data_IF_822988678283
#
_entry.id   IF_822988678283
#
_cell.length_a   1.000
_cell.length_b   1.000
_cell.length_c   1.000
_cell.angle_alpha   90.00
_cell.angle_beta   90.00
_cell.angle_gamma   90.00
#
_symmetry.space_group_name_H-M   'P 1'
#
loop_
_entity.id
_entity.type
_entity.pdbx_description
1 polymer ?
#
# COMPACT_ATOMS: atom_id res chain seq x y z
N UNK A 1 8.61 12.00 -5.35
CA UNK A 1 8.07 10.88 -5.86
C UNK A 1 7.26 10.06 -5.62
N UNK A 2 7.62 9.81 -4.08
CA UNK A 2 6.57 9.11 -4.06
C UNK A 2 5.10 8.67 -3.49
N UNK A 3 4.92 10.32 -3.44
CA UNK A 3 3.48 10.65 -3.53
C UNK A 3 2.96 11.03 -4.74
N UNK A 4 3.61 11.05 -5.82
CA UNK A 4 3.38 11.30 -7.03
C UNK A 4 3.19 9.73 -7.70
N UNK A 5 4.17 9.08 -7.46
CA UNK A 5 3.90 7.03 -7.97
C UNK A 5 3.05 6.41 -7.51
N UNK A 6 2.28 6.96 -6.08
CA UNK A 6 1.33 6.51 -5.39
C UNK A 6 -0.06 6.98 -6.33
N UNK A 7 0.08 7.73 -6.45
CA UNK A 7 -1.42 8.48 -7.08
C UNK A 7 -1.53 7.80 -8.37
N UNK A 8 -0.44 7.80 -9.06
CA UNK A 8 -0.11 7.36 -10.30
C UNK A 8 -0.69 5.85 -10.35
N UNK A 9 -0.08 4.83 -9.30
CA UNK A 9 -0.72 3.52 -9.07
C UNK A 9 -1.96 3.47 -8.90
N UNK A 10 -2.74 4.39 -8.02
CA UNK A 10 -3.83 4.59 -7.78
C UNK A 10 -4.98 4.89 -9.17
N UNK A 11 -4.35 5.71 -10.07
CA UNK A 11 -5.18 5.88 -10.95
C UNK A 11 -4.93 4.80 -12.15
N UNK A 12 -3.76 4.09 -12.23
CA UNK A 12 -3.72 3.10 -13.07
C UNK A 12 -4.60 1.64 -12.59
N UNK A 13 -4.95 1.88 -11.38
CA UNK A 13 -5.12 0.31 -10.92
C UNK A 13 -6.75 0.49 -11.33
N UNK A 14 -7.31 2.27 -11.32
CA UNK A 14 -8.46 2.05 -11.47
C UNK A 14 -8.37 1.54 -13.42
N UNK A 15 -8.12 2.30 -13.72
CA UNK A 15 -8.02 1.84 -15.46
C UNK A 15 -8.40 0.36 -15.89
N UNK A 16 -7.11 -0.18 -15.44
CA UNK A 16 -6.71 -1.66 -15.54
C UNK A 16 -8.33 -2.22 -14.93
N UNK A 17 -8.72 -2.31 -13.23
CA UNK A 17 -9.89 -2.99 -12.93
C UNK A 17 -10.76 -2.67 -14.26
N UNK A 18 -10.90 -1.39 -14.34
CA UNK A 18 -12.22 -1.35 -15.04
C UNK A 18 -12.54 -1.99 -16.57
N UNK A 19 -10.86 -2.28 -17.23
CA UNK A 19 -10.60 -3.39 -18.16
C UNK A 19 -10.93 -4.30 -18.33
N UNK A 20 -10.79 -5.04 -17.33
CA UNK A 20 -10.61 -6.56 -16.50
C UNK A 20 -12.06 -7.31 -16.42
N UNK A 21 -12.75 -6.25 -15.59
CA UNK A 21 -14.30 -5.99 -15.38
C UNK A 21 -15.16 -6.19 -16.63
N UNK A 22 -14.91 -5.19 -17.61
CA UNK A 22 -15.80 -4.95 -18.56
C UNK A 22 -16.86 -3.71 -18.08
N UNK A 23 -17.04 -3.33 -16.61
CA UNK A 23 -17.53 -2.14 -15.62
C UNK A 23 -17.06 -0.92 -16.06
N UNK A 24 -17.54 0.08 -16.20
CA UNK A 24 -16.89 1.28 -15.81
C UNK A 24 -16.34 1.51 -14.66
N UNK A 25 -17.60 1.08 -13.56
CA UNK A 25 -16.47 1.57 -12.66
C UNK A 25 -15.81 -0.09 -11.60
N UNK A 26 -14.66 0.25 -11.51
CA UNK A 26 -13.83 -1.03 -10.80
C UNK A 26 -15.13 -1.70 -9.49
N UNK A 27 -15.82 -1.11 -8.93
CA UNK A 27 -16.45 -1.38 -7.33
C UNK A 27 -17.51 -2.52 -7.86
N UNK A 28 -18.40 -1.69 -9.27
CA UNK A 28 -19.41 -2.30 -9.83
C UNK A 28 -19.15 -4.00 -9.68
N UNK A 29 -17.82 -4.77 -10.14
CA UNK A 29 -17.84 -5.78 -10.22
C UNK A 29 -16.87 -6.54 -8.93
N UNK A 30 -17.27 -7.69 -8.23
CA UNK A 30 -16.42 -8.55 -7.14
C UNK A 30 -14.76 -8.40 -8.36
N UNK A 31 -14.67 -8.72 -9.45
CA UNK A 31 -13.34 -8.80 -10.02
C UNK A 31 -12.31 -7.70 -9.82
N UNK A 32 -13.36 -6.66 -10.54
CA UNK A 32 -12.58 -5.22 -10.79
C UNK A 32 -12.08 -4.76 -9.18
N UNK A 33 -13.08 -5.11 -8.05
CA UNK A 33 -12.53 -4.51 -7.03
C UNK A 33 -10.95 -5.54 -6.40
N UNK A 34 -11.42 -6.69 -6.64
CA UNK A 34 -10.78 -7.79 -6.15
C UNK A 34 -8.72 -7.59 -7.08
N UNK A 35 -9.30 -6.80 -8.18
CA UNK A 35 -8.20 -6.91 -8.88
C UNK A 35 -7.67 -5.12 -8.63
N UNK A 36 -8.22 -4.16 -8.03
CA UNK A 36 -7.75 -3.23 -7.79
C UNK A 36 -7.10 -3.28 -6.34
N UNK A 37 -7.54 -3.83 -5.36
CA UNK A 37 -6.93 -4.55 -4.17
C UNK A 37 -5.70 -5.06 -4.43
N UNK A 38 -5.34 -5.89 -5.31
CA UNK A 38 -3.90 -6.83 -5.47
C UNK A 38 -3.31 -5.79 -5.98
N UNK A 39 -3.25 -4.59 -7.36
CA UNK A 39 -3.18 -3.71 -7.75
C UNK A 39 -1.76 -2.60 -6.69
N UNK A 40 -2.82 -2.74 -5.83
CA UNK A 40 -2.50 -1.47 -4.59
C UNK A 40 -1.62 -2.78 -3.48
N UNK A 41 -1.89 -3.52 -3.36
CA UNK A 41 -1.27 -4.24 -1.78
C UNK A 41 0.00 -4.97 -2.32
N UNK A 42 0.21 -5.25 -3.41
CA UNK A 42 1.77 -5.67 -4.03
C UNK A 42 2.82 -4.70 -3.88
N UNK A 43 3.02 -3.27 -4.60
CA UNK A 43 3.37 -2.42 -4.23
C UNK A 43 3.92 -1.87 -2.76
N UNK A 44 2.64 -1.86 -1.84
CA UNK A 44 2.33 -1.49 -0.58
C UNK A 44 3.38 -2.33 0.10
N UNK A 45 3.02 -3.73 -0.13
CA UNK A 45 3.87 -4.50 1.22
C UNK A 45 5.27 -4.65 0.57
N UNK A 46 6.15 -4.29 -0.83
CA UNK A 46 7.32 -4.56 -1.44
C UNK A 46 7.91 -3.42 -0.66
N UNK A 47 7.14 -2.11 -0.44
CA UNK A 47 7.21 -1.49 0.43
C UNK A 47 7.39 -1.37 1.62
N UNK A 48 6.50 -1.91 2.37
CA UNK A 48 6.56 -2.40 3.81
C UNK A 48 7.88 -3.22 4.25
N UNK A 49 8.22 -3.89 3.01
CA UNK A 49 9.52 -4.84 3.19
C UNK A 49 10.95 -3.93 3.03
N UNK A 50 11.06 -2.68 2.70
CA UNK A 50 12.07 -2.46 2.09
C UNK A 50 12.25 -1.16 2.93
N UNK A 51 11.23 -0.61 3.13
CA UNK A 51 10.99 0.56 4.31
C UNK A 51 10.38 1.07 5.73
N UNK A 52 10.53 1.54 6.47
CA UNK A 52 9.31 1.93 7.40
C UNK A 52 8.28 2.36 7.37
N UNK A 53 7.47 1.88 8.27
CA UNK A 53 5.80 1.83 7.89
C UNK A 53 4.94 3.08 7.63
N UNK A 54 5.97 4.59 7.93
CA UNK A 54 5.41 5.83 7.59
C UNK A 54 5.52 5.78 5.91
N UNK A 55 6.13 5.24 4.50
CA UNK A 55 6.46 5.21 3.41
C UNK A 55 4.94 4.26 2.64
N UNK A 56 5.10 3.15 2.94
CA UNK A 56 3.80 2.60 2.78
C UNK A 56 2.49 3.52 3.10
N UNK A 57 1.97 3.70 3.94
CA UNK A 57 1.28 4.50 4.28
C UNK A 57 0.87 6.08 3.81
N UNK A 58 2.36 6.37 3.31
CA UNK A 58 2.15 7.51 2.81
C UNK A 58 2.13 7.52 1.15
N UNK A 59 2.33 6.41 0.39
CA UNK A 59 1.96 5.37 -0.63
C UNK A 59 0.63 5.34 -0.54
N UNK A 60 0.21 4.27 0.17
CA UNK A 60 -0.94 4.11 0.27
C UNK A 60 -2.14 5.19 0.63
N UNK A 61 -2.09 6.73 1.28
CA UNK A 61 -3.36 7.59 0.82
C UNK A 61 -2.91 8.28 -0.33
N UNK A 62 -1.81 8.93 -1.27
CA UNK A 62 -1.57 8.90 -2.13
C UNK A 62 -2.30 8.10 -3.31
N UNK A 63 -2.48 6.64 -3.31
CA UNK A 63 -2.96 5.70 -3.95
C UNK A 63 -4.60 5.74 -4.09
N UNK A 64 -5.05 5.78 -2.79
CA UNK A 64 -5.94 5.97 -2.94
C UNK A 64 -6.61 7.47 -3.18
N UNK A 65 -5.86 8.82 -3.05
CA UNK A 65 -6.40 10.12 -3.67
C UNK A 65 -6.12 10.13 -4.81
N UNK A 66 -5.16 8.91 -5.77
CA UNK A 66 -4.90 9.12 -6.99
C UNK A 66 -6.81 8.68 -7.91
N UNK A 67 -6.82 7.26 -7.50
CA UNK A 67 -7.87 6.16 -7.69
C UNK A 67 -8.89 7.24 -7.45
N UNK A 68 -9.34 7.98 -6.51
CA UNK A 68 -10.40 8.60 -6.74
C UNK A 68 -10.61 10.07 -7.34
N UNK A 69 -9.96 10.91 -7.70
CA UNK A 69 -9.42 12.04 -8.62
C UNK A 69 -9.46 10.97 -10.34
N UNK A 70 -9.24 10.04 -10.16
CA UNK A 70 -8.78 10.10 -11.67
C UNK A 70 -10.86 9.40 -11.85
N UNK A 71 -11.54 8.60 -10.91
CA UNK A 71 -12.79 8.40 -10.87
C UNK A 71 -13.74 10.08 -11.21
N UNK A 72 -13.29 11.51 -10.62
CA UNK A 72 -13.79 12.53 -10.54
C UNK A 72 -13.20 13.08 -11.65
N UNK A 73 -12.43 13.23 -12.54
CA UNK A 73 -11.48 13.24 -13.70
C UNK A 73 -12.36 13.16 -14.70
N UNK A 74 -12.20 11.74 -15.11
CA UNK A 74 -12.64 10.90 -16.55
C UNK A 74 -13.79 10.21 -15.86
N UNK A 75 -14.32 10.26 -14.66
CA UNK A 75 -15.78 9.80 -14.57
C UNK A 75 -16.82 10.32 -15.24
N UNK A 76 -17.90 9.93 -15.55
CA UNK A 76 -19.32 10.18 -16.26
C UNK A 76 -19.86 11.18 -14.74
N UNK A 77 -20.93 12.07 -15.33
CA UNK A 77 -22.09 12.68 -13.96
C UNK A 77 -22.44 11.84 -13.01
N UNK A 78 -22.52 10.31 -13.44
CA UNK A 78 -22.68 9.57 -12.04
C UNK A 78 -21.48 8.86 -11.28
N UNK A 79 -20.60 8.95 -11.71
CA UNK A 79 -19.22 8.51 -11.44
C UNK A 79 -18.65 9.56 -10.33
N UNK A 80 -18.84 10.95 -11.16
CA UNK A 80 -18.49 11.82 -10.00
C UNK A 80 -19.29 12.29 -8.91
N UNK A 81 -20.67 11.69 -8.77
CA UNK A 81 -21.40 11.70 -7.88
C UNK A 81 -21.57 10.81 -6.91
N UNK A 82 -20.75 9.48 -7.30
CA UNK A 82 -20.53 8.04 -6.51
C UNK A 82 -18.73 8.65 -6.01
N UNK A 83 -18.14 9.18 -6.30
CA UNK A 83 -16.88 9.40 -6.07
C UNK A 83 -16.68 10.01 -4.27
N UNK A 84 -17.66 9.93 -3.62
CA UNK A 84 -17.75 10.26 -2.73
C UNK A 84 -18.04 8.84 -1.44
N UNK A 85 -18.88 8.31 -2.83
CA UNK A 85 -19.40 6.82 -2.20
C UNK A 85 -17.95 6.37 -2.07
N UNK A 86 -17.27 6.50 -3.86
CA UNK A 86 -15.52 5.60 -3.45
C UNK A 86 -14.78 6.05 -2.32
N UNK A 87 -15.10 7.12 -2.46
CA UNK A 87 -13.79 7.39 -1.06
C UNK A 87 -14.03 7.11 0.11
N UNK A 88 -15.38 6.62 0.50
CA UNK A 88 -15.79 6.22 1.67
C UNK A 88 -15.85 4.34 2.01
N UNK A 89 -15.49 3.93 0.44
CA UNK A 89 -15.47 2.47 -0.19
C UNK A 89 -13.86 2.46 0.31
N UNK A 90 -12.88 3.04 -0.36
CA UNK A 90 -11.61 3.30 0.27
C UNK A 90 -10.89 3.31 1.61
N UNK A 91 -11.80 4.17 1.91
CA UNK A 91 -10.88 4.17 3.30
C UNK A 91 -11.72 2.86 4.08
N UNK A 92 -12.69 2.20 4.17
CA UNK A 92 -12.78 0.74 4.75
C UNK A 92 -12.09 -0.70 3.82
N UNK A 93 -11.80 -0.06 2.55
CA UNK A 93 -10.75 -1.26 2.00
C UNK A 93 -9.29 -1.11 2.28
N UNK A 94 -8.89 0.26 2.56
CA UNK A 94 -7.39 0.73 3.26
C UNK A 94 -7.18 -0.57 4.21
N UNK A 95 -7.52 -0.96 5.16
CA UNK A 95 -7.23 -2.34 6.62
C UNK A 95 -6.58 -3.55 5.80
N UNK A 96 -7.14 -3.70 4.46
CA UNK A 96 -6.81 -4.54 3.50
C UNK A 96 -4.99 -4.74 2.95
N UNK A 97 -4.96 -4.01 2.49
CA UNK A 97 -3.09 -3.94 1.71
C UNK A 97 -2.39 -3.56 3.23
N UNK A 98 -3.06 -3.02 4.50
CA UNK A 98 -2.41 -2.68 5.50
C UNK A 98 -1.98 -3.64 6.14
N UNK A 99 -2.95 -5.21 6.48
CA UNK A 99 -2.23 -5.81 6.72
C UNK A 99 -1.81 -6.56 6.51
N UNK A 100 -1.60 -6.41 5.21
CA UNK A 100 -0.25 -7.36 4.09
C UNK A 100 0.91 -6.52 4.38
N UNK A 101 1.30 -5.71 4.38
CA UNK A 101 2.13 -4.35 5.11
C UNK A 101 2.42 -4.51 6.49
N UNK A 102 1.53 -4.46 7.24
CA UNK A 102 2.11 -5.05 8.75
C UNK A 102 2.79 -6.37 8.90
N UNK A 103 1.67 -7.41 8.36
CA UNK A 103 2.55 -9.11 8.11
C UNK A 103 4.11 -8.75 7.69
N UNK A 104 4.28 -8.39 6.40
CA UNK A 104 5.75 -8.29 6.08
C UNK A 104 6.24 -7.52 6.73
N UNK A 105 6.02 -6.50 7.24
CA UNK A 105 6.78 -5.79 8.36
C UNK A 105 7.01 -6.93 8.97
N UNK A 106 6.14 -7.41 10.09
CA UNK A 106 6.59 -8.07 11.47
C UNK A 106 6.98 -9.81 11.07
N UNK A 107 6.93 -10.35 9.52
CA UNK A 107 7.84 -11.03 9.32
C UNK A 107 8.95 -11.21 8.86
N UNK A 108 9.95 -9.73 8.63
CA UNK A 108 11.04 -9.14 8.31
C UNK A 108 11.46 -8.77 9.86
N UNK A 109 10.96 -8.15 10.68
CA UNK A 109 11.43 -8.04 12.45
C UNK A 109 12.03 -9.76 12.72
N UNK A 110 11.30 -10.72 12.64
CA UNK A 110 11.79 -12.37 12.96
C UNK A 110 12.74 -12.59 12.27
N UNK A 111 12.64 -11.94 11.22
CA UNK A 111 14.28 -12.63 10.43
C UNK A 111 15.02 -11.49 10.27
N UNK A 112 15.42 -10.62 10.85
CA UNK A 112 16.37 -10.00 11.74
C UNK A 112 16.92 -10.80 12.55
N UNK A 113 18.10 -11.87 12.29
CA UNK A 113 19.10 -11.82 13.45
C UNK A 113 18.91 -10.95 14.63
N UNK A 114 18.89 -11.38 15.67
CA UNK A 114 19.42 -10.29 16.87
C UNK A 114 20.76 -10.57 16.60
N UNK A 115 21.93 -9.65 16.18
CA UNK A 115 23.29 -9.63 16.18
C UNK A 115 23.46 -9.28 17.27
N UNK A 116 22.82 -8.95 18.58
CA UNK A 116 23.06 -8.15 19.81
C UNK A 116 23.32 -8.91 21.00
N UNK A 117 23.35 -9.98 20.65
CA UNK A 117 23.28 -11.40 21.95
C UNK A 117 24.63 -11.15 22.24
N UNK A 118 25.86 -11.40 21.04
CA UNK A 118 26.80 -11.93 21.20
C UNK A 118 28.28 -11.26 21.71
N UNK A 119 27.98 -10.15 21.17
CA UNK A 119 29.30 -8.88 21.35
C UNK A 119 29.60 -7.90 22.25
N UNK A 120 29.23 -8.33 23.50
CA UNK A 120 29.46 -7.51 24.70
C UNK A 120 30.23 -8.43 25.96
N UNK A 121 30.96 -9.84 25.20
CA UNK A 121 31.97 -10.76 26.05
C UNK A 121 33.18 -10.37 25.53
N UNK A 122 34.45 -9.36 25.16
CA UNK A 122 35.26 -9.05 25.06
C UNK A 122 35.57 -7.70 24.85
N UNK A 123 36.42 -6.66 25.87
CA UNK A 123 37.05 -5.96 25.92
C UNK A 123 37.42 -5.27 27.67
N UNK A 124 37.70 -6.00 28.26
CA UNK A 124 38.54 -5.53 29.72
C UNK A 124 38.91 -6.59 29.90
N UNK A 125 40.10 -6.67 31.43
CA UNK A 125 41.18 -6.03 31.08
C UNK A 125 42.58 -7.14 30.38
N UNK A 126 43.52 -6.78 30.32
CA UNK A 126 44.94 -7.64 29.94
C UNK A 126 46.19 -6.41 30.97
N UNK A 127 46.02 -6.72 31.89
CA UNK A 127 47.04 -5.39 32.99
C UNK A 127 48.31 -6.37 32.68
N UNK A 128 49.26 -5.00 32.39
CA UNK A 128 50.89 -5.64 32.33
C UNK A 128 51.26 -3.96 32.85
N UNK A 129 52.28 -3.51 33.33
CA UNK A 129 52.89 -3.84 33.96
C UNK A 129 53.28 -3.05 34.92
#
# INVERSE_FOLDING_TARGET
MLIIGGAAVGALSWLVASLVSGTFEPYDSGVGLLLNQIILSVPTAVLAWRHRITVPLLFMASAYLGLNVHACAFGGSEARAWALLGASVSVLLFPAPMVLALCTAAIRRRRRPSASVGVRRRLKPRIRQ
#
